data_IF_058711092141
#
_entry.id   IF_058711092141
#
_cell.length_a   1.000
_cell.length_b   1.000
_cell.length_c   1.000
_cell.angle_alpha   90.00
_cell.angle_beta   90.00
_cell.angle_gamma   90.00
#
_symmetry.space_group_name_H-M   'P 1'
#
loop_
_entity.id
_entity.type
_entity.pdbx_description
1 polymer ?
#
# COMPACT_ATOMS: atom_id res chain seq x y z
N UNK A 1 -0.56 -21.64 -3.55
CA UNK A 1 0.37 -20.90 -3.25
C UNK A 1 0.34 -19.27 -2.70
N UNK A 2 -0.61 -19.62 -1.46
CA UNK A 2 -1.19 -18.62 -0.92
C UNK A 2 -0.49 -18.25 0.37
N UNK A 3 0.52 -18.75 0.69
CA UNK A 3 1.25 -18.32 2.19
C UNK A 3 2.41 -17.55 2.29
N UNK A 4 3.50 -17.34 0.94
CA UNK A 4 4.09 -16.81 0.57
C UNK A 4 3.99 -15.58 1.24
N UNK A 5 2.84 -14.74 0.62
CA UNK A 5 2.75 -12.87 0.42
C UNK A 5 2.58 -12.90 2.23
N UNK A 6 1.56 -13.46 3.27
CA UNK A 6 1.56 -13.20 4.46
C UNK A 6 2.71 -13.56 5.20
N UNK A 7 3.68 -14.77 4.96
CA UNK A 7 4.65 -14.95 5.65
C UNK A 7 5.94 -13.51 5.31
N UNK A 8 5.77 -13.21 3.96
CA UNK A 8 7.05 -12.47 3.80
C UNK A 8 6.29 -10.86 4.76
N UNK A 9 5.21 -10.56 5.12
CA UNK A 9 4.69 -9.36 5.85
C UNK A 9 4.96 -9.43 7.26
N UNK A 10 4.69 -10.46 7.79
CA UNK A 10 5.52 -11.73 8.88
C UNK A 10 6.77 -11.45 9.31
N UNK A 11 7.21 -11.21 8.28
CA UNK A 11 8.90 -11.44 8.05
C UNK A 11 9.68 -10.36 8.15
N UNK A 12 8.59 -9.04 7.87
CA UNK A 12 9.31 -7.72 7.90
C UNK A 12 9.46 -6.93 9.79
N UNK A 13 9.96 -7.71 10.44
CA UNK A 13 10.25 -7.50 12.21
C UNK A 13 11.32 -6.23 12.28
N UNK A 14 11.26 -5.55 11.48
CA UNK A 14 12.68 -4.43 12.02
C UNK A 14 13.67 -4.69 11.80
N UNK A 15 15.10 -3.93 12.29
CA UNK A 15 15.93 -3.72 11.46
C UNK A 15 17.02 -4.73 11.71
N UNK A 16 17.51 -5.07 10.20
CA UNK A 16 18.60 -5.78 10.43
C UNK A 16 19.73 -4.55 10.18
N UNK A 17 20.21 -4.19 11.52
CA UNK A 17 21.06 -2.72 11.21
C UNK A 17 20.44 -1.44 11.83
N UNK A 18 21.03 -0.92 12.79
CA UNK A 18 21.35 0.56 12.96
C UNK A 18 21.66 1.13 11.67
N UNK A 19 21.36 1.63 10.28
CA UNK A 19 21.40 2.53 9.33
C UNK A 19 21.86 1.50 8.23
N UNK A 20 21.35 0.91 7.86
CA UNK A 20 21.71 0.18 6.35
C UNK A 20 21.52 1.36 5.26
N UNK A 21 21.95 2.82 5.61
CA UNK A 21 21.70 3.50 4.23
C UNK A 21 22.66 3.20 3.17
N UNK A 22 22.75 2.16 2.73
CA UNK A 22 23.81 1.53 1.74
C UNK A 22 22.62 1.69 0.41
N UNK A 23 23.17 2.92 -0.41
CA UNK A 23 21.80 2.79 -1.62
C UNK A 23 21.16 1.92 -2.39
N UNK A 24 21.72 0.52 -2.43
CA UNK A 24 21.42 -0.76 -2.82
C UNK A 24 20.66 -1.55 -2.41
N UNK A 25 20.81 -1.36 -0.93
CA UNK A 25 19.36 -1.88 -0.13
C UNK A 25 17.97 -1.34 -0.18
N UNK A 26 18.41 0.05 -0.10
CA UNK A 26 17.22 1.01 -0.23
C UNK A 26 16.68 1.13 -1.66
N UNK A 27 17.08 0.84 -2.91
CA UNK A 27 16.34 0.44 -3.78
C UNK A 27 15.73 -0.58 -4.21
N UNK A 28 16.52 -1.48 -3.91
CA UNK A 28 15.61 -3.13 -3.57
C UNK A 28 14.27 -3.37 -2.97
N UNK A 29 14.44 -2.43 -1.85
CA UNK A 29 13.52 -2.29 -0.94
C UNK A 29 12.59 -1.29 -1.47
N UNK A 30 12.47 -0.87 -2.14
CA UNK A 30 11.76 -0.01 -2.82
C UNK A 30 11.12 -0.35 -4.18
N UNK A 31 11.80 -1.20 -4.84
CA UNK A 31 11.45 -2.21 -6.19
C UNK A 31 10.46 -3.21 -5.68
N UNK A 32 10.84 -3.94 -4.10
CA UNK A 32 9.79 -4.93 -4.12
C UNK A 32 8.63 -4.25 -3.42
N UNK A 33 8.57 -3.24 -2.64
CA UNK A 33 7.39 -2.40 -2.07
C UNK A 33 6.48 -2.01 -3.56
N UNK A 34 7.02 -1.47 -4.48
CA UNK A 34 6.37 -0.79 -5.77
C UNK A 34 5.84 -2.09 -6.66
N UNK A 35 6.63 -3.36 -6.70
CA UNK A 35 5.90 -4.58 -7.63
C UNK A 35 5.08 -5.18 -6.24
N UNK A 36 5.16 -5.70 -4.71
CA UNK A 36 3.62 -5.53 -4.20
C UNK A 36 2.10 -4.75 -4.32
N UNK A 37 2.67 -3.50 -3.94
CA UNK A 37 1.83 -2.34 -4.50
C UNK A 37 0.84 -2.63 -5.62
N UNK A 38 1.98 -2.77 -6.95
CA UNK A 38 1.05 -3.10 -8.12
C UNK A 38 0.32 -4.71 -8.06
N UNK A 39 1.02 -5.37 -7.30
CA UNK A 39 0.07 -6.66 -7.46
C UNK A 39 -0.80 -7.02 -6.48
N UNK A 40 -1.02 -5.82 -5.56
CA UNK A 40 -2.34 -5.44 -4.90
C UNK A 40 -3.32 -4.74 -5.71
N UNK A 41 -2.75 -3.80 -6.03
CA UNK A 41 -3.79 -3.05 -6.98
C UNK A 41 -4.75 -3.75 -8.30
N UNK A 42 -3.72 -4.69 -8.69
CA UNK A 42 -4.18 -5.71 -9.78
C UNK A 42 -4.99 -6.45 -9.46
N UNK A 43 -5.07 -7.10 -8.09
CA UNK A 43 -5.52 -8.18 -7.62
C UNK A 43 -7.21 -7.53 -7.45
N UNK A 44 -7.21 -6.12 -6.76
CA UNK A 44 -8.36 -5.51 -6.41
C UNK A 44 -9.14 -6.34 -5.55
N UNK A 45 -8.53 -7.01 -4.31
CA UNK A 45 -9.21 -7.27 -3.32
C UNK A 45 -9.18 -6.48 -2.13
N UNK A 46 -11.28 -6.19 -1.63
CA UNK A 46 -10.67 -4.93 -0.55
C UNK A 46 -9.98 -4.99 1.01
N UNK A 47 -9.91 -6.46 1.33
CA UNK A 47 -9.09 -6.25 2.34
C UNK A 47 -8.26 -6.27 2.50
N UNK A 48 -6.91 -6.99 1.62
CA UNK A 48 -5.62 -6.44 1.36
C UNK A 48 -5.84 -4.92 0.70
N UNK A 49 -6.34 -4.48 0.29
CA UNK A 49 -6.27 -2.49 -0.46
C UNK A 49 -6.20 -1.83 0.89
N UNK A 50 -7.19 -2.42 1.89
CA UNK A 50 -7.69 -1.99 3.32
C UNK A 50 -6.47 -2.05 3.78
N UNK A 51 -6.15 -2.91 4.36
CA UNK A 51 -4.31 -3.25 5.22
C UNK A 51 -3.52 -2.44 4.30
N UNK A 52 -3.12 -2.29 3.42
CA UNK A 52 -2.10 -1.43 2.63
C UNK A 52 -2.25 -0.19 3.16
N UNK A 53 -3.60 0.67 2.64
CA UNK A 53 -4.12 2.18 2.83
C UNK A 53 -3.99 2.63 4.28
N UNK A 54 -3.99 1.89 4.85
CA UNK A 54 -4.36 2.34 6.70
C UNK A 54 -3.38 2.12 6.94
N UNK A 55 -2.17 1.52 6.76
CA UNK A 55 -0.67 1.24 6.79
C UNK A 55 0.25 2.70 7.11
N UNK A 56 1.24 2.57 7.60
CA UNK A 56 1.65 3.85 7.92
C UNK A 56 2.58 4.30 6.48
N UNK A 57 2.72 3.18 5.62
CA UNK A 57 3.43 3.49 4.25
C UNK A 57 2.21 3.66 3.19
N UNK A 58 0.99 3.11 3.43
CA UNK A 58 -0.27 3.23 2.47
C UNK A 58 -1.12 4.73 2.51
N UNK A 59 -0.71 5.19 3.27
CA UNK A 59 -1.47 6.55 4.03
C UNK A 59 -1.84 7.32 3.00
N UNK A 60 -0.61 7.89 2.47
CA UNK A 60 -0.90 8.91 1.28
C UNK A 60 -0.84 8.14 -0.02
N UNK A 61 -0.81 6.33 -0.62
CA UNK A 61 -1.19 6.19 -1.59
C UNK A 61 -2.17 5.63 -2.57
N UNK A 62 -2.52 7.81 -3.15
CA UNK A 62 -3.76 7.28 -4.06
C UNK A 62 -3.89 6.61 -4.92
N UNK A 63 -3.42 6.26 -5.60
CA UNK A 63 -3.88 5.12 -6.09
C UNK A 63 -4.10 3.95 -5.68
N UNK A 64 -3.63 3.45 -4.27
CA UNK A 64 -3.98 1.69 -3.42
C UNK A 64 -5.82 2.67 -3.14
N UNK A 65 -5.71 4.03 -2.70
CA UNK A 65 -6.57 4.39 -2.31
C UNK A 65 -7.98 4.05 -3.11
N UNK A 66 -7.42 4.89 -4.20
CA UNK A 66 -8.44 4.60 -5.60
C UNK A 66 -8.97 3.29 -5.94
N UNK A 67 -8.24 2.54 -5.37
CA UNK A 67 -8.56 0.70 -6.07
C UNK A 67 -9.38 0.27 -4.98
N UNK A 68 -9.34 0.52 -3.63
CA UNK A 68 -10.53 0.42 -2.50
C UNK A 68 -11.36 0.78 -3.14
N UNK A 69 -11.71 2.56 -3.28
CA UNK A 69 -12.85 2.74 -3.57
C UNK A 69 -13.16 1.97 -4.74
N UNK A 70 -13.38 1.58 -5.39
CA UNK A 70 -13.58 0.71 -6.57
C UNK A 70 -13.86 -0.36 -6.47
N UNK A 71 -13.56 -1.25 -5.24
CA UNK A 71 -13.49 -2.51 -4.83
C UNK A 71 -14.45 -2.62 -3.73
N UNK A 72 -14.81 -1.79 -2.83
CA UNK A 72 -15.93 -2.07 -1.90
C UNK A 72 -16.98 -1.85 -2.55
N UNK A 73 -18.45 -2.19 -1.70
CA UNK A 73 -19.78 -1.99 -2.41
C UNK A 73 -20.05 -0.95 -1.60
N UNK A 74 -21.15 -0.53 -2.81
CA UNK A 74 -21.67 0.68 -3.05
C UNK A 74 -21.65 1.70 -1.28
N UNK A 75 -22.31 1.30 -0.49
CA UNK A 75 -22.73 1.75 1.06
C UNK A 75 -21.27 2.28 1.47
N UNK A 76 -20.09 1.77 1.52
CA UNK A 76 -18.98 1.99 1.62
C UNK A 76 -18.28 3.26 1.11
N UNK A 77 -18.37 3.13 -0.33
CA UNK A 77 -18.03 3.98 -1.28
C UNK A 77 -17.71 5.34 -1.20
N UNK A 78 -18.57 6.22 -0.44
CA UNK A 78 -18.66 7.69 -0.27
C UNK A 78 -17.53 8.32 0.43
N UNK A 79 -17.29 7.49 1.90
CA UNK A 79 -16.02 8.11 2.64
C UNK A 79 -14.59 7.57 2.21
N UNK A 80 -14.77 6.69 1.44
CA UNK A 80 -13.27 6.34 0.96
C UNK A 80 -13.33 7.47 -0.23
N UNK A 81 -13.75 7.46 -1.42
CA UNK A 81 -13.92 8.48 -1.90
C UNK A 81 -13.29 10.11 -1.69
N UNK A 82 -14.33 10.44 -0.37
CA UNK A 82 -13.69 11.59 -0.11
C UNK A 82 -12.21 11.77 0.99
N UNK A 83 -11.80 10.39 1.26
CA UNK A 83 -10.12 10.38 1.22
C UNK A 83 -9.38 10.20 -0.36
N UNK A 84 -9.93 9.69 -1.18
CA UNK A 84 -9.37 9.89 -2.04
C UNK A 84 -9.20 11.41 -2.35
N UNK A 85 -10.23 12.28 -2.77
CA UNK A 85 -10.42 13.70 -2.89
C UNK A 85 -9.42 14.63 -2.20
N UNK A 86 -9.07 14.34 -1.09
CA UNK A 86 -8.00 15.16 -0.06
C UNK A 86 -6.91 14.84 -0.21
N UNK A 87 -6.43 13.43 -0.47
CA UNK A 87 -4.80 13.38 -1.33
C UNK A 87 -4.43 14.20 -2.68
N UNK A 88 -5.81 13.74 -3.40
CA UNK A 88 -5.31 14.47 -5.00
C UNK A 88 -5.74 16.01 -4.84
N UNK A 89 -6.45 16.80 -4.11
CA UNK A 89 -6.10 17.97 -3.79
C UNK A 89 -4.25 18.41 -3.05
N UNK A 90 -3.81 17.77 -1.90
CA UNK A 90 -2.62 17.77 -1.51
C UNK A 90 -1.83 17.46 -2.47
N UNK A 91 -1.86 16.57 -3.19
CA UNK A 91 -0.51 16.53 -4.13
C UNK A 91 -1.06 17.41 -5.42
N UNK A 92 -1.45 18.51 -5.59
CA UNK A 92 -1.87 18.98 -6.39
C UNK A 92 -1.36 20.60 -6.20
N UNK A 93 -1.48 20.83 -4.98
CA UNK A 93 -1.01 22.13 -4.36
C UNK A 93 0.79 21.89 -4.36
#
# INVERSE_FOLDING_TARGET
GSGAVAAALDAYAGPLLPGSGAPAVVRLRRRIEEQLRAALIARGDPGLLADWAYSPWGEEDLPVWRALAGAVPANQRPALQARVRGLDAEQRG
#
